data_IF_720975977748
#
_entry.id   IF_720975977748
#
_cell.length_a   1.000
_cell.length_b   1.000
_cell.length_c   1.000
_cell.angle_alpha   90.00
_cell.angle_beta   90.00
_cell.angle_gamma   90.00
#
_symmetry.space_group_name_H-M   'P 1'
#
loop_
_entity.id
_entity.type
_entity.pdbx_description
1 polymer ?
#
# COMPACT_ATOMS: atom_id res chain seq x y z
N UNK A 1 -21.03 -8.35 -48.65
CA UNK A 1 -22.40 -8.45 -47.65
C UNK A 1 -23.24 -7.47 -47.64
N UNK A 2 -24.61 -7.27 -48.60
CA UNK A 2 -25.82 -6.13 -48.82
C UNK A 2 -25.84 -6.69 -47.30
N UNK A 3 -26.04 -5.29 -46.38
CA UNK A 3 -26.72 -5.16 -45.45
C UNK A 3 -28.04 -4.36 -45.60
N UNK A 4 -29.10 -5.20 -45.67
CA UNK A 4 -30.67 -5.08 -45.07
C UNK A 4 -30.56 -3.39 -44.61
N UNK A 5 -31.58 -2.88 -44.57
CA UNK A 5 -31.45 -1.79 -43.60
C UNK A 5 -30.64 -0.43 -43.77
N UNK A 6 -30.12 -0.48 -44.72
CA UNK A 6 -29.29 1.07 -44.62
C UNK A 6 -29.71 2.29 -44.41
N UNK A 7 -31.14 2.62 -44.18
CA UNK A 7 -31.51 3.94 -43.88
C UNK A 7 -31.35 4.10 -42.40
N UNK A 8 -31.76 2.57 -41.32
CA UNK A 8 -32.04 2.37 -40.40
C UNK A 8 -30.53 2.71 -39.88
N UNK A 9 -29.75 2.27 -40.02
CA UNK A 9 -28.45 2.73 -39.72
C UNK A 9 -27.82 3.43 -39.59
N UNK A 10 -28.48 4.32 -40.31
CA UNK A 10 -27.91 6.05 -40.68
C UNK A 10 -28.86 6.57 -39.74
N UNK A 11 -30.37 5.76 -39.69
CA UNK A 11 -30.78 7.10 -38.43
C UNK A 11 -30.69 6.30 -36.99
N UNK A 12 -29.81 5.66 -36.85
CA UNK A 12 -29.47 5.17 -35.51
C UNK A 12 -28.42 6.57 -34.99
N UNK A 13 -26.95 6.51 -36.28
CA UNK A 13 -26.05 7.02 -35.74
C UNK A 13 -26.89 8.44 -36.42
N UNK A 14 -27.74 9.09 -36.81
CA UNK A 14 -28.36 10.38 -36.41
C UNK A 14 -29.03 10.40 -34.88
N UNK A 15 -28.97 9.89 -34.44
CA UNK A 15 -29.48 9.74 -33.01
C UNK A 15 -28.98 11.02 -32.21
N UNK A 16 -29.72 11.82 -31.72
CA UNK A 16 -29.12 12.57 -30.43
C UNK A 16 -30.11 12.34 -29.61
N UNK A 17 -29.58 12.05 -28.31
CA UNK A 17 -30.21 12.34 -26.78
C UNK A 17 -30.23 13.55 -26.44
N UNK A 18 -31.79 13.93 -26.73
CA UNK A 18 -31.62 15.66 -25.88
C UNK A 18 -32.07 15.15 -24.50
N UNK A 19 -31.29 16.17 -23.71
CA UNK A 19 -31.02 16.27 -22.72
C UNK A 19 -32.40 16.19 -21.57
N UNK A 20 -33.26 17.21 -21.95
CA UNK A 20 -34.28 17.78 -21.31
C UNK A 20 -35.71 16.27 -21.75
N UNK A 21 -35.80 15.60 -22.50
CA UNK A 21 -36.51 14.99 -23.23
C UNK A 21 -37.15 13.74 -22.14
N UNK A 22 -36.36 13.57 -21.05
CA UNK A 22 -36.80 12.47 -19.95
C UNK A 22 -36.29 13.25 -18.27
N UNK A 23 -36.67 14.59 -18.33
CA UNK A 23 -35.94 15.50 -16.78
C UNK A 23 -36.42 14.28 -15.62
N UNK A 24 -37.85 14.66 -15.74
CA UNK A 24 -38.40 13.78 -14.36
C UNK A 24 -37.90 12.41 -13.89
N UNK A 25 -37.84 11.86 -14.99
CA UNK A 25 -37.33 10.29 -14.65
C UNK A 25 -35.43 10.70 -14.23
N UNK A 26 -35.16 11.48 -14.82
CA UNK A 26 -33.26 11.96 -14.14
C UNK A 26 -33.79 12.00 -12.88
N UNK A 27 -34.52 13.09 -12.14
CA UNK A 27 -34.19 13.44 -10.78
C UNK A 27 -34.01 11.87 -10.19
N UNK A 28 -35.30 10.93 -10.05
CA UNK A 28 -35.50 9.58 -9.89
C UNK A 28 -33.94 8.99 -9.69
N UNK A 29 -33.56 9.04 -10.83
CA UNK A 29 -31.84 7.59 -11.12
C UNK A 29 -31.09 8.64 -10.62
N UNK A 30 -30.66 10.06 -10.53
CA UNK A 30 -29.68 11.24 -10.23
C UNK A 30 -29.37 10.93 -8.54
N UNK A 31 -30.58 10.61 -7.89
CA UNK A 31 -30.60 10.22 -6.48
C UNK A 31 -30.23 9.18 -5.95
N UNK A 32 -30.61 8.06 -6.92
CA UNK A 32 -30.06 6.52 -6.67
C UNK A 32 -28.84 6.57 -6.87
N UNK A 33 -27.83 7.03 -7.97
CA UNK A 33 -27.39 7.22 -8.72
C UNK A 33 -25.48 8.00 -7.72
N UNK A 34 -26.42 8.58 -6.78
CA UNK A 34 -25.16 8.86 -5.53
C UNK A 34 -24.94 7.85 -4.48
N UNK A 35 -25.29 6.90 -4.42
CA UNK A 35 -25.21 5.93 -3.73
C UNK A 35 -24.29 4.79 -3.93
N UNK A 36 -24.35 4.61 -5.46
CA UNK A 36 -23.49 3.43 -6.46
C UNK A 36 -22.22 4.43 -6.50
N UNK A 37 -22.07 6.02 -6.80
CA UNK A 37 -21.06 6.42 -6.46
C UNK A 37 -19.83 6.31 -4.85
N UNK A 38 -20.71 6.09 -4.20
CA UNK A 38 -19.78 5.67 -2.76
C UNK A 38 -19.57 4.44 -2.42
N UNK A 39 -20.36 3.52 -3.12
CA UNK A 39 -19.77 2.31 -3.25
C UNK A 39 -18.37 1.99 -4.09
N UNK A 40 -18.26 2.53 -4.84
CA UNK A 40 -17.71 2.82 -6.05
C UNK A 40 -16.22 3.30 -5.27
N UNK A 41 -16.19 4.33 -4.42
CA UNK A 41 -15.03 4.78 -3.70
C UNK A 41 -14.72 4.02 -2.88
N UNK A 42 -15.48 3.35 -1.80
CA UNK A 42 -15.38 2.33 -0.85
C UNK A 42 -14.41 1.10 -1.71
N UNK A 43 -14.91 0.41 -2.83
CA UNK A 43 -14.31 -0.33 -3.21
C UNK A 43 -12.87 -0.16 -3.71
N UNK A 44 -12.49 0.76 -4.19
CA UNK A 44 -10.98 1.59 -4.54
C UNK A 44 -10.71 1.66 -3.64
N UNK A 45 -10.98 1.87 -2.44
CA UNK A 45 -10.09 2.82 -1.14
C UNK A 45 -9.81 1.02 -0.21
N UNK A 46 -10.30 -0.17 -0.36
CA UNK A 46 -10.23 -1.29 0.16
C UNK A 46 -9.17 -1.72 -0.56
N UNK A 47 -9.04 -1.65 -1.81
CA UNK A 47 -8.00 -2.23 -3.03
C UNK A 47 -6.42 -1.57 -2.13
N UNK A 48 -6.69 -0.14 -2.06
CA UNK A 48 -5.58 0.45 -1.43
C UNK A 48 -4.93 -0.15 0.40
N UNK A 49 -6.31 -0.14 0.71
CA UNK A 49 -6.17 -0.89 2.26
C UNK A 49 -5.58 -2.38 2.26
N UNK A 50 -5.61 -2.91 1.31
CA UNK A 50 -5.18 -4.35 1.44
C UNK A 50 -3.70 -4.17 0.71
N UNK A 51 -3.14 -3.87 -0.20
CA UNK A 51 -2.06 -2.71 -0.25
C UNK A 51 -1.51 -2.37 0.47
N UNK A 52 -1.94 -1.60 1.10
CA UNK A 52 -1.07 0.01 2.26
C UNK A 52 -0.53 -1.94 3.38
N UNK A 53 -1.83 -2.69 3.66
CA UNK A 53 -1.13 -3.63 4.69
C UNK A 53 -0.29 -4.59 4.42
N UNK A 54 -0.07 -5.00 3.25
CA UNK A 54 1.25 -6.03 2.77
C UNK A 54 2.25 -5.13 2.56
N UNK A 55 2.27 -3.95 2.16
CA UNK A 55 3.85 -3.12 1.68
C UNK A 55 4.42 -3.06 3.03
N UNK A 56 5.79 -3.67 3.18
CA UNK A 56 6.55 -4.16 4.30
C UNK A 56 7.20 -2.52 4.42
N UNK A 57 8.30 -2.58 3.25
CA UNK A 57 9.23 -1.12 3.28
C UNK A 57 8.03 -0.13 2.34
N UNK A 58 7.94 0.91 3.31
CA UNK A 58 7.00 2.16 2.94
C UNK A 58 7.99 3.04 2.83
N UNK A 59 8.21 4.13 1.77
CA UNK A 59 8.31 5.80 2.03
C UNK A 59 6.90 6.69 1.73
N UNK A 60 6.73 7.51 2.17
CA UNK A 60 5.86 8.19 2.47
C UNK A 60 6.39 9.52 1.71
N UNK A 61 5.69 10.28 0.95
CA UNK A 61 5.60 11.37 -0.36
C UNK A 61 4.80 11.64 0.36
N UNK A 62 4.96 13.74 -0.01
CA UNK A 62 3.68 14.83 -0.17
C UNK A 62 4.40 15.47 -0.92
N UNK A 63 3.32 15.56 -2.20
CA UNK A 63 3.26 16.69 -3.07
C UNK A 63 3.08 18.28 -2.97
N UNK A 64 4.31 19.13 -3.28
CA UNK A 64 4.16 20.10 -3.11
C UNK A 64 3.77 21.07 -4.21
N UNK A 65 2.97 20.87 -5.18
CA UNK A 65 2.82 21.33 -6.26
C UNK A 65 1.75 22.46 -6.05
N UNK A 66 1.58 23.72 -6.10
CA UNK A 66 1.01 24.99 -5.87
C UNK A 66 -0.24 24.23 -7.08
N UNK A 67 0.25 24.52 -8.55
CA UNK A 67 -0.17 24.14 -9.95
C UNK A 67 0.57 24.20 -10.89
N UNK A 68 -0.33 23.04 -12.14
CA UNK A 68 0.19 22.75 -13.11
C UNK A 68 0.89 23.54 -14.24
N UNK A 69 1.08 24.97 -14.09
CA UNK A 69 1.34 26.30 -14.92
C UNK A 69 2.84 25.38 -14.99
N UNK A 70 3.73 25.89 -14.04
CA UNK A 70 5.26 26.08 -13.98
C UNK A 70 5.56 24.76 -14.47
N UNK A 71 5.05 23.53 -14.29
CA UNK A 71 5.21 22.43 -15.54
C UNK A 71 4.99 22.36 -16.94
N UNK A 72 4.20 22.78 -16.85
CA UNK A 72 3.37 22.96 -18.16
C UNK A 72 4.41 23.48 -19.21
N UNK A 73 4.68 24.89 -18.73
CA UNK A 73 5.35 25.87 -19.33
C UNK A 73 6.89 25.40 -20.29
N UNK A 74 7.66 24.47 -18.78
CA UNK A 74 8.77 23.71 -19.27
C UNK A 74 8.78 22.17 -20.11
N UNK A 75 7.18 22.08 -20.51
CA UNK A 75 6.89 20.78 -21.23
C UNK A 75 7.00 20.19 -20.15
N UNK A 76 7.12 19.67 -18.79
CA UNK A 76 7.20 18.79 -17.90
C UNK A 76 5.95 18.29 -17.44
N UNK A 77 5.99 17.13 -17.05
CA UNK A 77 4.88 16.67 -16.34
C UNK A 77 5.45 15.76 -14.95
N UNK A 78 4.58 15.82 -14.10
CA UNK A 78 4.37 14.51 -12.81
C UNK A 78 4.18 13.13 -13.32
N UNK A 79 4.99 11.99 -13.48
CA UNK A 79 4.66 10.94 -14.42
C UNK A 79 4.92 10.10 -12.52
N UNK A 80 3.13 9.77 -12.57
CA UNK A 80 2.82 8.74 -11.31
C UNK A 80 2.49 7.35 -11.25
N UNK A 81 2.63 6.75 -12.79
CA UNK A 81 2.71 5.73 -13.49
C UNK A 81 3.61 4.87 -13.38
N UNK A 82 4.78 5.57 -12.63
CA UNK A 82 6.17 4.65 -12.47
C UNK A 82 5.89 3.36 -12.00
N UNK A 83 6.33 2.53 -12.00
CA UNK A 83 6.27 0.89 -11.72
C UNK A 83 6.58 0.72 -10.22
N UNK A 84 6.54 1.76 -9.64
CA UNK A 84 7.41 1.74 -8.27
C UNK A 84 6.00 2.60 -7.32
N UNK A 85 5.16 3.30 -7.97
CA UNK A 85 4.27 3.94 -7.08
C UNK A 85 2.56 3.25 -6.46
N UNK A 86 2.41 2.41 -5.33
CA UNK A 86 1.65 1.81 -5.02
C UNK A 86 0.27 2.14 -4.85
N UNK A 87 -0.05 3.51 -4.05
CA UNK A 87 -1.04 3.92 -3.12
C UNK A 87 -0.67 5.46 -3.44
N UNK A 88 -1.86 6.51 -4.00
CA UNK A 88 -1.73 7.64 -4.12
C UNK A 88 -2.80 8.07 -3.23
N UNK A 89 -3.18 8.92 -2.20
CA UNK A 89 -4.35 9.56 -1.87
C UNK A 89 -5.21 9.02 -1.14
N UNK A 90 -4.45 7.14 -0.30
CA UNK A 90 -5.36 6.86 0.45
C UNK A 90 -5.42 7.19 1.58
N UNK A 91 -4.33 7.92 2.35
CA UNK A 91 -4.24 7.88 3.76
C UNK A 91 -4.69 9.54 4.29
N UNK A 92 -4.06 10.42 3.44
CA UNK A 92 -3.96 11.50 3.51
C UNK A 92 -3.83 11.93 1.99
N UNK A 93 -5.18 12.92 1.41
CA UNK A 93 -4.88 13.55 0.07
C UNK A 93 -3.50 14.61 -0.02
N UNK A 94 -2.60 14.30 -0.86
CA UNK A 94 -1.53 14.71 -1.66
C UNK A 94 -0.62 14.05 -1.09
N UNK A 95 -0.65 13.04 -0.24
CA UNK A 95 0.53 11.67 0.26
C UNK A 95 0.70 10.44 -1.01
N UNK A 96 1.78 10.21 -1.58
CA UNK A 96 2.22 8.89 -2.20
C UNK A 96 2.91 8.02 -1.16
N UNK A 97 2.71 6.66 -1.53
CA UNK A 97 3.18 5.78 -0.74
C UNK A 97 3.94 4.62 -1.76
N UNK A 98 4.94 4.81 -1.59
CA UNK A 98 5.67 3.65 -2.66
C UNK A 98 7.09 2.52 -1.97
N UNK A 99 7.68 1.85 -2.33
CA UNK A 99 8.85 1.11 -1.97
C UNK A 99 9.85 1.63 -2.46
N UNK A 100 9.98 2.68 -3.35
CA UNK A 100 11.40 2.93 -3.45
C UNK A 100 11.97 4.05 -2.64
N UNK A 101 12.76 4.12 -1.94
CA UNK A 101 13.26 5.54 -1.44
C UNK A 101 14.04 6.55 -2.08
N UNK A 102 14.18 6.51 -3.14
CA UNK A 102 14.48 7.62 -3.86
C UNK A 102 13.48 7.82 -5.08
N UNK A 103 12.41 8.12 -5.22
CA UNK A 103 11.54 8.63 -6.17
C UNK A 103 12.07 10.12 -6.72
N UNK A 104 12.42 9.87 -8.34
CA UNK A 104 12.80 11.23 -8.84
C UNK A 104 11.51 11.80 -9.58
N UNK A 105 10.29 12.07 -9.05
CA UNK A 105 9.47 12.81 -9.55
C UNK A 105 9.31 14.26 -9.17
N UNK A 106 8.99 15.50 -10.27
CA UNK A 106 9.14 17.10 -9.74
C UNK A 106 8.16 16.94 -8.37
N UNK A 107 8.21 18.01 -8.21
CA UNK A 107 7.88 18.72 -6.70
C UNK A 107 6.87 17.39 -5.80
N UNK A 108 7.65 16.49 -5.70
CA UNK A 108 7.31 15.35 -4.80
C UNK A 108 8.61 15.35 -3.93
N UNK A 109 8.66 15.15 -2.48
CA UNK A 109 9.28 15.03 -1.46
C UNK A 109 9.14 13.89 -0.42
N UNK A 110 10.10 13.38 0.21
CA UNK A 110 10.05 11.82 0.85
C UNK A 110 9.60 12.78 1.93
N UNK A 111 8.77 12.34 3.08
CA UNK A 111 8.86 12.68 4.31
C UNK A 111 9.02 11.51 5.30
N UNK A 112 8.78 10.15 5.23
CA UNK A 112 9.60 9.18 6.62
C UNK A 112 9.88 7.86 5.69
N UNK A 113 10.08 6.87 6.38
CA UNK A 113 10.11 5.31 5.81
C UNK A 113 9.89 4.73 7.00
N UNK A 114 8.60 4.04 6.78
CA UNK A 114 7.90 2.73 7.54
C UNK A 114 8.29 1.44 7.26
N UNK A 115 8.50 0.32 8.57
CA UNK A 115 8.66 -0.80 8.50
C UNK A 115 7.40 -1.38 8.66
N UNK A 116 6.65 -1.93 8.01
CA UNK A 116 5.42 -2.42 8.36
C UNK A 116 4.59 -1.79 9.27
N UNK A 117 4.02 -0.26 8.90
CA UNK A 117 3.41 0.54 9.43
C UNK A 117 3.71 1.07 10.92
N UNK A 118 4.86 0.00 11.42
CA UNK A 118 4.69 -0.08 13.03
C UNK A 118 6.44 0.84 13.30
N UNK A 119 7.26 0.44 12.54
CA UNK A 119 8.82 0.49 13.07
C UNK A 119 9.24 1.53 11.96
N UNK A 120 9.92 2.54 12.43
CA UNK A 120 10.79 3.61 11.36
C UNK A 120 12.22 3.00 11.18
N UNK A 121 12.66 2.87 10.12
CA UNK A 121 13.97 2.39 9.20
C UNK A 121 14.79 2.85 10.46
N UNK A 122 15.19 3.93 10.71
CA UNK A 122 16.44 4.41 11.55
C UNK A 122 16.53 3.47 13.01
N UNK A 123 15.57 3.00 13.08
CA UNK A 123 15.48 1.95 14.93
C UNK A 123 16.52 0.84 14.74
N UNK A 124 16.10 0.41 13.53
CA UNK A 124 16.61 -1.00 13.56
C UNK A 124 17.66 -1.15 12.87
N UNK A 125 18.91 -0.85 13.69
CA UNK A 125 20.02 -2.10 13.64
C UNK A 125 20.08 -3.51 12.85
N UNK A 126 21.10 -3.46 11.81
CA UNK A 126 20.81 -4.38 10.99
C UNK A 126 21.91 -4.95 12.03
N UNK A 127 22.01 -6.20 12.47
CA UNK A 127 22.32 -7.49 13.35
C UNK A 127 22.28 -8.42 12.24
N UNK A 128 23.65 -8.95 12.09
CA UNK A 128 23.80 -10.10 11.22
C UNK A 128 24.05 -11.01 11.69
N UNK A 129 24.30 -10.75 13.31
CA UNK A 129 24.55 -12.29 14.11
C UNK A 129 23.43 -13.24 14.70
N UNK A 130 23.13 -14.05 14.27
CA UNK A 130 22.44 -15.21 14.56
C UNK A 130 22.64 -15.45 15.81
N UNK A 131 23.68 -15.28 16.51
CA UNK A 131 23.97 -16.03 18.53
C UNK A 131 22.74 -15.20 18.92
N UNK A 132 22.53 -14.59 19.27
CA UNK A 132 21.08 -13.37 20.04
C UNK A 132 19.82 -14.80 20.11
N UNK A 133 19.78 -15.36 18.87
CA UNK A 133 18.47 -16.62 19.26
C UNK A 133 19.25 -17.82 19.49
N UNK A 134 20.41 -18.09 19.50
CA UNK A 134 20.39 -19.38 20.09
C UNK A 134 21.18 -19.23 21.66
N UNK A 135 21.43 -18.32 22.22
CA UNK A 135 22.09 -17.41 23.76
C UNK A 135 21.17 -18.06 24.84
N UNK A 136 19.99 -17.58 24.45
CA UNK A 136 19.10 -18.79 25.81
C UNK A 136 18.90 -19.69 25.81
N UNK A 137 19.26 -20.84 24.46
CA UNK A 137 19.06 -22.36 24.28
C UNK A 137 20.30 -22.47 24.84
N UNK A 138 21.26 -22.25 24.35
CA UNK A 138 23.16 -22.44 24.73
C UNK A 138 22.89 -22.68 26.27
N UNK A 139 22.81 -21.32 26.82
CA UNK A 139 22.68 -21.03 28.42
C UNK A 139 22.11 -22.17 28.99
N UNK A 140 20.90 -22.27 28.63
CA UNK A 140 19.64 -23.26 29.22
C UNK A 140 20.87 -24.99 29.27
N UNK A 141 20.74 -24.78 27.93
CA UNK A 141 21.82 -26.42 28.04
C UNK A 141 23.11 -26.48 28.95
N UNK A 142 23.73 -25.88 28.94
CA UNK A 142 24.91 -25.94 29.48
C UNK A 142 24.36 -26.09 30.98
N UNK A 143 23.66 -25.25 31.66
CA UNK A 143 22.72 -25.06 32.69
C UNK A 143 22.59 -26.55 33.38
N UNK A 144 21.45 -26.70 32.54
CA UNK A 144 20.94 -28.09 32.92
C UNK A 144 22.23 -29.69 32.95
N UNK A 145 23.18 -29.36 31.93
CA UNK A 145 24.19 -30.13 32.12
C UNK A 145 24.75 -30.17 33.35
N UNK A 146 25.13 -28.72 33.80
CA UNK A 146 25.98 -28.92 34.90
C UNK A 146 25.07 -28.92 36.59
N UNK A 147 23.76 -28.95 36.17
CA UNK A 147 22.85 -29.08 37.49
C UNK A 147 23.09 -31.12 37.55
N UNK A 148 22.82 -31.39 36.51
CA UNK A 148 22.76 -32.92 36.18
C UNK A 148 24.21 -33.52 36.92
N UNK A 149 25.35 -32.79 36.48
CA UNK A 149 26.63 -33.85 37.18
C UNK A 149 26.57 -33.32 38.53
N UNK A 150 26.61 -31.91 39.24
CA UNK A 150 26.00 -31.71 40.40
C UNK A 150 25.61 -32.91 40.84
N UNK A 151 24.24 -32.98 40.91
CA UNK A 151 23.39 -34.13 41.39
C UNK A 151 23.97 -35.42 41.42
N UNK A 152 24.73 -36.19 40.01
CA UNK A 152 25.57 -36.83 40.10
C UNK A 152 26.27 -37.56 41.12
N UNK A 153 27.69 -36.35 41.45
CA UNK A 153 27.90 -36.21 42.11
C UNK A 153 27.85 -36.38 43.67
N UNK A 154 26.59 -35.83 43.85
CA UNK A 154 26.04 -35.82 45.34
C UNK A 154 25.75 -36.99 45.96
N UNK A 155 24.61 -37.40 44.79
CA UNK A 155 24.18 -39.32 44.81
C UNK A 155 25.59 -40.38 45.09
N UNK A 156 26.96 -39.41 44.14
CA UNK A 156 27.67 -40.95 44.24
C UNK A 156 28.31 -41.03 45.86
N UNK A 157 28.43 -39.50 46.71
CA UNK A 157 29.03 -38.89 47.74
C UNK A 157 28.03 -40.31 48.91
N UNK A 158 26.89 -39.69 48.78
CA UNK A 158 25.70 -40.68 49.27
C UNK A 158 25.57 -41.75 49.24
N UNK A 159 26.61 -42.36 48.26
CA UNK A 159 26.69 -43.64 48.34
C UNK A 159 27.76 -44.49 49.22
N UNK A 160 29.12 -43.63 49.51
CA UNK A 160 29.88 -43.80 49.66
C UNK A 160 30.41 -43.94 51.09
N UNK A 161 30.03 -42.22 51.79
CA UNK A 161 29.30 -42.58 53.42
C UNK A 161 28.14 -43.23 53.17
#
# INVERSE_FOLDING_TARGET
>A
MNINFKRELKYVLKKKNFKFKKFNHLLIIFYSLKKILKISKEFKHNLYKTKNNLLINKTIYFNFITNGLDLKFENQYQNLYIKETFINNYLLKNSLISRNNDLNIIKLQKFITIIDNNYIENDLKINFNVNDYLLITNILFFKIIFEYYISLKLNFLLKIN
#
